data_IF_879790085019
#
_entry.id   IF_879790085019
#
_cell.length_a   1.000
_cell.length_b   1.000
_cell.length_c   1.000
_cell.angle_alpha   90.00
_cell.angle_beta   90.00
_cell.angle_gamma   90.00
#
_symmetry.space_group_name_H-M   'P 1'
#
loop_
_entity.id
_entity.type
_entity.pdbx_description
1 polymer ?
#
# COMPACT_ATOMS: atom_id res chain seq x y z
N UNK A 1 14.29 -24.70 21.74
CA UNK A 1 13.43 -23.42 20.70
C UNK A 1 13.51 -22.62 20.56
N UNK A 2 13.46 -22.05 19.58
CA UNK A 2 13.93 -20.72 18.35
C UNK A 2 12.82 -19.76 19.02
N UNK A 3 12.65 -18.74 20.04
CA UNK A 3 11.84 -17.44 20.11
C UNK A 3 12.13 -16.65 19.38
N UNK A 4 11.53 -16.84 18.54
CA UNK A 4 10.66 -15.45 17.14
C UNK A 4 10.66 -14.04 18.21
N UNK A 5 11.96 -13.52 18.20
CA UNK A 5 11.46 -12.23 18.98
C UNK A 5 11.55 -10.83 18.16
N UNK A 6 10.94 -11.42 16.89
CA UNK A 6 11.09 -10.01 16.00
C UNK A 6 10.12 -9.31 15.15
N UNK A 7 9.06 -8.79 15.63
CA UNK A 7 8.18 -8.11 15.21
C UNK A 7 8.41 -7.18 14.09
N UNK A 8 10.15 -6.45 14.17
CA UNK A 8 10.61 -5.57 13.28
C UNK A 8 10.95 -6.19 11.57
N UNK A 9 10.90 -7.66 11.75
CA UNK A 9 11.32 -8.25 10.69
C UNK A 9 9.99 -8.49 10.01
N UNK A 10 9.21 -9.03 10.42
CA UNK A 10 7.76 -9.36 10.17
C UNK A 10 7.29 -7.79 9.20
N UNK A 11 7.63 -6.61 9.75
CA UNK A 11 6.79 -5.50 9.60
C UNK A 11 7.76 -5.24 8.09
N UNK A 12 8.50 -5.05 7.93
CA UNK A 12 9.79 -4.85 6.70
C UNK A 12 9.29 -6.17 5.98
N UNK A 13 8.93 -7.08 6.18
CA UNK A 13 8.36 -8.38 5.32
C UNK A 13 7.10 -7.78 4.72
N UNK A 14 6.32 -7.31 5.46
CA UNK A 14 5.21 -7.08 5.11
C UNK A 14 4.56 -5.78 4.40
N UNK A 15 5.96 -4.50 4.27
CA UNK A 15 5.83 -3.78 4.09
C UNK A 15 6.38 -3.77 2.18
N UNK A 16 7.81 -4.78 2.39
CA UNK A 16 8.36 -5.30 0.61
C UNK A 16 6.69 -5.68 -0.08
N UNK A 17 6.53 -6.95 0.72
CA UNK A 17 5.48 -7.23 0.23
C UNK A 17 4.23 -6.25 -0.38
N UNK A 18 4.13 -5.23 0.27
CA UNK A 18 2.99 -4.26 -0.20
C UNK A 18 3.28 -3.23 -0.93
N UNK A 19 4.71 -3.01 -1.31
CA UNK A 19 5.19 -1.91 -2.17
C UNK A 19 4.71 -3.20 -3.56
N UNK A 20 5.67 -4.20 -3.63
CA UNK A 20 5.13 -4.95 -4.80
C UNK A 20 3.70 -4.75 -5.20
N UNK A 21 2.87 -5.40 -4.25
CA UNK A 21 1.55 -5.02 -4.35
C UNK A 21 1.04 -3.39 -5.08
N UNK A 22 1.51 -2.95 -4.52
CA UNK A 22 1.28 -1.19 -4.88
C UNK A 22 1.68 -0.98 -6.50
N UNK A 23 2.92 -1.78 -6.82
CA UNK A 23 3.19 -1.01 -8.09
C UNK A 23 2.55 -1.76 -9.07
N UNK A 24 2.03 -3.19 -8.69
CA UNK A 24 1.46 -3.95 -9.50
C UNK A 24 -0.22 -3.30 -9.96
N UNK A 25 -0.78 -2.75 -8.65
CA UNK A 25 -1.69 -1.64 -9.18
C UNK A 25 -1.52 -0.50 -9.34
N UNK A 26 -0.62 0.43 -9.79
CA UNK A 26 -0.55 1.33 -10.41
C UNK A 26 -1.40 1.94 -11.34
N UNK A 27 -1.67 1.28 -12.26
CA UNK A 27 -2.30 1.60 -13.53
C UNK A 27 -3.64 1.83 -12.86
N UNK A 28 -4.52 0.84 -11.62
CA UNK A 28 -5.74 1.16 -11.19
C UNK A 28 -5.33 2.30 -10.66
N UNK A 29 -4.50 2.65 -9.43
CA UNK A 29 -4.40 3.94 -8.24
C UNK A 29 -4.34 5.01 -9.23
N UNK A 30 -2.77 5.13 -10.55
CA UNK A 30 -3.22 6.62 -11.13
C UNK A 30 -4.46 6.77 -11.48
N UNK A 31 -5.45 5.58 -12.03
CA UNK A 31 -6.98 6.12 -12.31
C UNK A 31 -7.45 6.95 -11.07
N UNK A 32 -7.66 6.10 -10.57
CA UNK A 32 -8.15 6.97 -8.73
C UNK A 32 -7.60 8.44 -8.37
N UNK A 33 -6.43 8.47 -8.47
CA UNK A 33 -5.66 9.34 -8.05
C UNK A 33 -5.28 10.19 -8.92
N UNK A 34 -5.21 11.20 -9.56
CA UNK A 34 -4.62 11.32 -11.11
C UNK A 34 -3.02 12.51 -10.74
N UNK A 35 -3.21 12.67 -9.52
CA UNK A 35 -1.88 13.01 -8.61
C UNK A 35 -0.48 11.90 -8.52
N UNK A 36 -0.55 10.63 -8.76
CA UNK A 36 0.21 9.57 -8.93
C UNK A 36 0.63 9.09 -10.40
N UNK A 37 -0.65 9.40 -11.32
CA UNK A 37 -0.16 9.61 -12.74
C UNK A 37 1.38 10.24 -13.75
N UNK A 38 1.22 10.78 -13.04
CA UNK A 38 2.80 11.30 -13.41
C UNK A 38 4.48 10.87 -12.71
N UNK A 39 3.81 9.88 -11.52
CA UNK A 39 4.88 9.58 -10.70
C UNK A 39 5.41 7.96 -11.40
N UNK A 40 6.73 8.14 -11.25
CA UNK A 40 6.85 6.28 -11.30
C UNK A 40 6.22 5.36 -10.13
N UNK A 41 6.19 4.13 -10.95
CA UNK A 41 5.40 3.39 -9.97
C UNK A 41 6.15 3.37 -8.72
N UNK A 42 7.23 2.79 -8.53
CA UNK A 42 7.82 2.40 -7.37
C UNK A 42 7.71 4.24 -6.53
N UNK A 43 7.84 4.89 -7.29
CA UNK A 43 7.90 6.50 -6.28
C UNK A 43 6.59 6.48 -6.17
N UNK A 44 5.35 6.40 -6.45
CA UNK A 44 3.81 5.99 -6.20
C UNK A 44 3.56 5.29 -4.58
N UNK A 45 4.35 4.30 -4.89
CA UNK A 45 4.27 3.45 -4.07
C UNK A 45 4.51 3.07 -2.33
N UNK A 46 6.12 4.24 -2.42
CA UNK A 46 6.86 4.51 -1.71
C UNK A 46 5.51 5.40 -0.38
N UNK A 47 5.73 6.47 -1.76
CA UNK A 47 4.92 7.72 -1.32
C UNK A 47 3.08 7.46 -0.51
N UNK A 48 2.80 6.53 -0.79
CA UNK A 48 2.03 5.57 -0.15
C UNK A 48 1.89 4.71 0.87
N UNK A 49 3.26 4.18 0.98
CA UNK A 49 3.85 3.54 1.84
C UNK A 49 4.04 4.58 3.45
N UNK A 50 4.43 5.50 2.78
CA UNK A 50 4.88 6.88 3.73
C UNK A 50 3.30 7.18 4.06
N UNK A 51 2.13 7.71 3.33
CA UNK A 51 1.16 8.23 3.86
C UNK A 51 0.44 7.42 4.99
N UNK A 52 0.67 5.81 4.17
CA UNK A 52 0.37 4.71 5.65
C UNK A 52 0.99 4.78 6.87
N UNK A 53 2.29 4.51 6.32
CA UNK A 53 3.17 4.75 7.96
C UNK A 53 2.81 5.69 8.52
N UNK A 54 2.23 7.18 8.31
CA UNK A 54 2.27 8.67 9.18
C UNK A 54 0.84 8.52 9.57
N UNK A 55 -0.12 7.24 9.10
CA UNK A 55 -1.68 6.95 9.52
C UNK A 55 -2.48 8.02 8.79
N UNK A 56 -1.83 8.70 7.60
CA UNK A 56 -3.33 9.27 7.14
C UNK A 56 -4.02 8.16 5.94
N UNK A 57 -3.76 7.43 5.19
CA UNK A 57 -4.27 6.66 5.04
C UNK A 57 -4.09 4.51 5.31
N UNK A 58 -5.25 4.33 5.04
CA UNK A 58 -4.97 3.00 5.39
C UNK A 58 -5.02 2.21 3.69
N UNK A 59 -4.36 1.33 3.22
CA UNK A 59 -4.02 0.20 1.92
C UNK A 59 -4.61 -0.89 2.62
N UNK A 60 -5.67 -1.22 1.60
CA UNK A 60 -6.48 -2.56 2.11
C UNK A 60 -5.89 -3.60 0.37
N UNK A 61 -5.20 -4.37 0.27
CA UNK A 61 -5.14 -5.56 -0.54
C UNK A 61 -6.52 -6.56 -0.85
N UNK A 62 -7.06 -6.64 -1.63
CA UNK A 62 -7.93 -7.39 -1.95
C UNK A 62 -7.81 -8.54 -3.33
N UNK A 63 -8.69 -9.44 -3.25
CA UNK A 63 -8.54 -10.24 -4.61
C UNK A 63 -9.62 -9.96 -5.65
N UNK A 64 -9.46 -9.04 -6.43
CA UNK A 64 -10.38 -8.75 -7.62
C UNK A 64 -10.79 -9.51 -8.13
N UNK A 65 -9.48 -10.81 -8.70
CA UNK A 65 -10.34 -11.81 -9.17
C UNK A 65 -9.41 -12.90 -8.73
N UNK A 66 -9.47 -14.35 -9.09
CA UNK A 66 -8.56 -15.66 -8.76
C UNK A 66 -7.05 -15.09 -8.81
N UNK A 67 -6.86 -14.26 -9.85
CA UNK A 67 -5.41 -14.25 -10.46
C UNK A 67 -5.03 -12.54 -10.28
N UNK A 68 -5.96 -11.67 -9.71
CA UNK A 68 -5.21 -10.53 -9.73
C UNK A 68 -5.97 -10.03 -8.91
N UNK A 69 -4.73 -8.98 -8.02
CA UNK A 69 -4.53 -8.34 -6.50
C UNK A 69 -5.09 -6.66 -6.91
N UNK A 70 -6.30 -6.94 -6.00
CA UNK A 70 -6.49 -5.28 -6.38
C UNK A 70 -6.22 -4.33 -5.06
N UNK A 71 -5.94 -2.94 -5.08
CA UNK A 71 -5.46 -2.02 -4.01
C UNK A 71 -6.54 -1.09 -4.17
N UNK A 72 -7.10 -0.48 -2.23
CA UNK A 72 -8.00 0.34 -2.63
C UNK A 72 -7.02 0.91 -1.56
N UNK A 73 -7.07 2.01 -1.50
CA UNK A 73 -6.58 2.89 -0.35
C UNK A 73 -7.58 4.24 0.56
N UNK A 74 -7.68 3.67 1.64
CA UNK A 74 -8.68 4.51 2.57
C UNK A 74 -8.65 5.51 3.33
N UNK A 75 -8.59 6.79 2.37
CA UNK A 75 -8.39 8.16 3.76
C UNK A 75 -8.93 8.36 5.06
N UNK A 76 -7.90 8.52 5.65
CA UNK A 76 -8.02 8.34 7.50
C UNK A 76 -8.30 9.69 7.40
N UNK A 77 -7.85 10.44 7.36
CA UNK A 77 -8.03 12.22 7.20
C UNK A 77 -9.29 12.31 6.99
N UNK A 78 -9.93 12.41 6.30
CA UNK A 78 -11.70 12.58 6.66
C UNK A 78 -12.01 11.97 7.75
N UNK A 79 -11.98 12.97 9.27
CA UNK A 79 -12.29 12.76 9.75
C UNK A 79 -14.11 13.58 9.54
N UNK A 80 -15.09 12.62 9.45
CA UNK A 80 -16.35 12.98 9.54
C UNK A 80 -16.92 13.68 10.76
N UNK A 81 -16.61 14.98 10.66
CA UNK A 81 -17.12 15.63 12.22
C UNK A 81 -18.60 15.45 11.96
#
# INVERSE_FOLDING_TARGET
MARWTDGKTLDKVADGLLRKNLIQCYQAISQAYPEFANLDPATAAEYLLHLRNTGRIRIELFNETPALIGCRIIDLDTGTS
#
